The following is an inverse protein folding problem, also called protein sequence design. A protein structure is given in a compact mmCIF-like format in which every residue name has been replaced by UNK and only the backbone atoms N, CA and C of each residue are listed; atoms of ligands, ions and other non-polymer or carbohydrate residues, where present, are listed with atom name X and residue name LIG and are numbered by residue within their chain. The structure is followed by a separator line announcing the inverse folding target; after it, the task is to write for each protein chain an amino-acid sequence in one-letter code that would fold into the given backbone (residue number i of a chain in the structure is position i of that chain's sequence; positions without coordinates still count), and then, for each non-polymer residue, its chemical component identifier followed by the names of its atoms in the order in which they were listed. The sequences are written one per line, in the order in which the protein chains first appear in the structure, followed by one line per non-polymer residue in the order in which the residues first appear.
data_IF_286442123957
#
_entry.id   IF_286442123957
#
_cell.length_a   1.000
_cell.length_b   1.000
_cell.length_c   1.000
_cell.angle_alpha   90.00
_cell.angle_beta   90.00
_cell.angle_gamma   90.00
#
_symmetry.space_group_name_H-M   'P 1'
#
loop_
_entity.id
_entity.type
_entity.pdbx_description
1 polymer ?
#
# COMPACT_ATOMS: atom_id res chain seq x y z
N UNK A 1 -22.78 -32.51 -11.28
CA UNK A 1 -23.68 -31.99 -9.80
C UNK A 1 -23.52 -31.13 -9.56
N UNK A 2 -25.02 -30.51 -9.49
CA UNK A 2 -25.32 -29.29 -9.84
C UNK A 2 -25.11 -28.61 -8.64
N UNK A 3 -24.98 -27.60 -8.47
CA UNK A 3 -24.52 -26.78 -7.44
C UNK A 3 -25.34 -25.31 -7.74
N UNK A 4 -26.42 -25.55 -8.05
CA UNK A 4 -26.78 -24.25 -8.42
C UNK A 4 -27.92 -23.50 -7.47
N UNK A 5 -28.71 -24.61 -6.34
CA UNK A 5 -29.59 -24.02 -5.47
C UNK A 5 -28.95 -23.74 -3.57
N UNK A 6 -28.10 -23.66 -3.67
CA UNK A 6 -27.18 -23.42 -2.04
C UNK A 6 -28.25 -21.34 -2.12
N UNK A 7 -28.97 -21.21 -1.29
CA UNK A 7 -29.51 -19.76 -1.12
C UNK A 7 -28.54 -19.27 -0.55
N UNK A 8 -27.19 -19.81 0.14
CA UNK A 8 -26.12 -18.75 0.24
C UNK A 8 -25.12 -18.57 -0.83
N UNK A 9 -25.36 -19.20 -1.51
CA UNK A 9 -24.12 -19.21 -2.61
C UNK A 9 -24.25 -17.79 -3.71
N UNK A 10 -23.41 -16.82 -2.62
CA UNK A 10 -23.07 -15.79 -3.80
C UNK A 10 -22.13 -16.17 -4.86
N UNK A 11 -21.55 -15.75 -6.05
CA UNK A 11 -20.28 -15.60 -6.98
C UNK A 11 -19.48 -15.04 -6.09
N UNK A 12 -19.82 -13.91 -5.32
CA UNK A 12 -18.27 -13.14 -5.10
C UNK A 12 -17.74 -13.25 -4.14
N UNK A 13 -18.76 -14.39 -3.02
CA UNK A 13 -18.00 -14.57 -2.06
C UNK A 13 -16.99 -15.87 -2.07
N UNK A 14 -16.57 -16.40 -3.10
CA UNK A 14 -15.63 -17.40 -3.39
C UNK A 14 -14.80 -16.66 -4.12
N UNK A 15 -14.71 -15.03 -4.62
CA UNK A 15 -13.45 -14.51 -4.94
C UNK A 15 -13.19 -13.72 -3.99
N UNK A 16 -13.92 -13.06 -3.00
CA UNK A 16 -13.22 -12.56 -1.87
C UNK A 16 -12.61 -13.51 -0.56
N UNK A 17 -12.86 -14.58 -0.73
CA UNK A 17 -12.27 -15.99 -0.08
C UNK A 17 -10.65 -15.50 -0.20
N UNK A 18 -10.47 -15.91 -1.31
CA UNK A 18 -8.45 -15.80 -2.46
C UNK A 18 -8.69 -14.47 -2.44
N UNK A 19 -6.83 -14.36 -2.12
CA UNK A 19 -6.78 -12.94 -2.54
C UNK A 19 -6.22 -12.89 -3.94
N UNK A 20 -5.68 -14.37 -4.46
CA UNK A 20 -5.68 -13.92 -6.17
C UNK A 20 -6.73 -13.84 -6.70
N UNK A 21 -7.81 -14.62 -6.43
CA UNK A 21 -9.04 -14.25 -7.16
C UNK A 21 -9.38 -12.72 -6.92
N UNK A 22 -9.20 -12.70 -5.94
CA UNK A 22 -9.93 -10.89 -5.85
C UNK A 22 -9.35 -10.31 -6.45
N UNK A 23 -7.73 -10.11 -6.70
CA UNK A 23 -6.91 -9.41 -7.60
C UNK A 23 -6.87 -9.89 -9.16
N UNK A 24 -7.61 -11.29 -9.39
CA UNK A 24 -7.84 -11.39 -11.30
C UNK A 24 -9.38 -10.76 -11.67
N UNK A 25 -10.28 -10.56 -10.50
CA UNK A 25 -11.70 -10.06 -10.76
C UNK A 25 -11.61 -8.36 -10.96
N UNK A 26 -10.36 -7.59 -9.68
CA UNK A 26 -10.34 -6.64 -10.17
C UNK A 26 -9.59 -6.02 -11.38
N UNK A 27 -8.64 -7.13 -11.80
CA UNK A 27 -7.89 -6.74 -13.03
C UNK A 27 -9.10 -6.80 -14.33
N UNK A 28 -9.63 -7.86 -14.33
CA UNK A 28 -10.80 -7.82 -15.46
C UNK A 28 -11.80 -6.89 -15.02
N UNK A 29 -12.59 -6.01 -13.91
CA UNK A 29 -13.17 -4.73 -14.20
C UNK A 29 -12.20 -3.61 -14.68
N UNK A 30 -10.59 -3.58 -14.05
CA UNK A 30 -9.83 -2.28 -14.27
C UNK A 30 -9.72 -2.22 -16.31
N UNK A 31 -9.68 -3.39 -17.28
CA UNK A 31 -9.50 -3.53 -18.31
C UNK A 31 -10.77 -2.75 -19.02
N UNK A 32 -11.98 -3.63 -18.66
CA UNK A 32 -13.39 -3.31 -19.10
C UNK A 32 -13.61 -1.46 -18.70
N UNK A 33 -12.75 -1.39 -17.58
CA UNK A 33 -13.19 0.20 -17.52
C UNK A 33 -12.22 0.75 -18.12
N UNK A 34 -10.85 0.53 -18.69
CA UNK A 34 -9.98 1.11 -19.12
C UNK A 34 -10.72 1.37 -20.61
N UNK A 35 -11.33 0.62 -21.13
CA UNK A 35 -11.84 0.32 -22.85
C UNK A 35 -12.95 1.27 -22.71
N UNK A 36 -13.83 1.28 -21.31
CA UNK A 36 -14.67 2.70 -21.28
C UNK A 36 -14.26 3.96 -21.37
N UNK A 37 -12.97 4.12 -20.30
CA UNK A 37 -12.39 5.28 -20.58
C UNK A 37 -12.16 6.16 -21.98
N UNK A 38 -11.68 4.34 -22.80
CA UNK A 38 -10.88 4.85 -24.16
C UNK A 38 -12.17 5.69 -24.87
N UNK A 39 -12.69 4.85 -25.05
CA UNK A 39 -14.81 5.14 -25.22
C UNK A 39 -14.82 6.02 -25.34
N UNK A 40 -15.08 6.92 -24.21
CA UNK A 40 -15.80 8.48 -23.47
C UNK A 40 -14.58 9.17 -23.56
N UNK A 41 -13.30 9.22 -23.85
CA UNK A 41 -12.07 10.05 -24.53
C UNK A 41 -12.43 10.29 -26.35
N UNK A 42 -13.18 9.17 -27.00
CA UNK A 42 -13.31 9.61 -28.03
C UNK A 42 -14.70 9.98 -28.17
N UNK A 43 -16.16 10.24 -27.55
CA UNK A 43 -17.04 10.82 -27.00
C UNK A 43 -16.63 11.76 -26.87
N UNK A 44 -15.90 12.61 -26.11
CA UNK A 44 -15.39 14.04 -25.58
C UNK A 44 -14.73 14.59 -27.01
N UNK A 45 -14.12 14.19 -27.64
CA UNK A 45 -13.49 14.51 -29.02
C UNK A 45 -14.74 15.26 -29.51
N UNK A 46 -15.30 14.06 -30.17
CA UNK A 46 -16.47 14.12 -30.79
C UNK A 46 -17.56 15.18 -30.52
N UNK A 47 -17.94 15.16 -29.35
CA UNK A 47 -18.81 15.93 -28.47
C UNK A 47 -18.69 17.55 -28.48
N UNK A 48 -17.09 17.20 -27.72
CA UNK A 48 -16.69 18.60 -28.32
C UNK A 48 -16.55 19.46 -29.52
N UNK A 49 -16.31 18.55 -30.79
CA UNK A 49 -16.26 19.01 -32.53
C UNK A 49 -17.75 19.48 -32.46
N UNK A 50 -18.34 18.67 -32.59
CA UNK A 50 -19.67 18.57 -32.77
C UNK A 50 -20.71 20.11 -32.23
N UNK A 51 -20.63 20.13 -30.80
CA UNK A 51 -21.24 21.13 -30.04
C UNK A 51 -20.55 22.20 -30.28
N UNK A 52 -19.32 22.30 -30.27
CA UNK A 52 -18.74 23.88 -30.75
C UNK A 52 -18.60 24.18 -32.65
N UNK A 53 -19.18 23.32 -33.22
CA UNK A 53 -19.15 23.50 -34.71
C UNK A 53 -20.78 23.75 -34.73
N UNK A 54 -21.71 23.40 -34.30
CA UNK A 54 -23.40 23.81 -33.72
C UNK A 54 -23.73 24.82 -33.39
N UNK A 55 -22.95 26.05 -34.54
CA UNK A 55 -23.95 27.42 -34.45
C UNK A 55 -25.26 27.81 -34.72
N UNK A 56 -25.87 28.62 -34.00
CA UNK A 56 -27.28 29.27 -33.83
C UNK A 56 -27.56 30.78 -34.66
N UNK A 57 -28.55 31.17 -35.46
CA UNK A 57 -28.49 31.89 -36.11
C UNK A 57 -28.58 33.44 -35.26
N UNK A 58 -27.64 34.77 -35.44
CA UNK A 58 -27.01 35.41 -33.97
C UNK A 58 -26.02 35.26 -33.59
N UNK A 59 -25.15 33.85 -33.91
CA UNK A 59 -24.21 33.65 -32.94
C UNK A 59 -22.65 34.47 -33.27
N UNK A 60 -22.33 35.09 -32.43
CA UNK A 60 -20.78 35.33 -32.72
C UNK A 60 -19.88 34.08 -32.49
N UNK A 61 -18.89 34.39 -33.01
CA UNK A 61 -17.64 32.88 -32.50
C UNK A 61 -17.91 32.34 -31.73
N UNK A 62 -17.93 33.13 -30.09
CA UNK A 62 -17.90 32.13 -29.03
C UNK A 62 -18.93 31.43 -28.80
N UNK A 63 -20.04 31.71 -29.17
CA UNK A 63 -21.22 31.78 -28.25
C UNK A 63 -21.58 29.90 -28.43
N UNK A 64 -20.95 28.94 -29.68
CA UNK A 64 -21.01 27.80 -29.74
C UNK A 64 -20.41 27.21 -28.75
N UNK A 65 -18.51 28.06 -28.47
CA UNK A 65 -17.77 27.61 -27.43
C UNK A 65 -18.50 27.33 -25.68
N UNK A 66 -19.05 28.55 -25.21
CA UNK A 66 -19.97 28.85 -24.33
C UNK A 66 -20.73 27.92 -24.10
N UNK A 67 -21.64 27.50 -24.56
CA UNK A 67 -22.83 26.58 -24.63
C UNK A 67 -22.22 25.09 -24.59
N UNK A 68 -21.27 24.85 -25.38
CA UNK A 68 -20.57 23.50 -24.90
C UNK A 68 -19.93 23.47 -24.25
N UNK A 69 -19.02 24.23 -23.26
CA UNK A 69 -18.77 23.93 -21.77
C UNK A 69 -18.93 22.96 -20.79
N UNK A 70 -20.36 23.53 -20.77
CA UNK A 70 -21.03 22.31 -19.08
C UNK A 70 -20.82 20.99 -20.02
N UNK A 71 -21.33 20.65 -21.45
CA UNK A 71 -21.22 19.10 -21.43
C UNK A 71 -19.64 18.89 -21.28
N UNK A 72 -18.73 19.32 -21.84
CA UNK A 72 -16.97 19.28 -21.80
C UNK A 72 -16.75 19.12 -20.58
N UNK A 73 -17.24 20.10 -20.03
CA UNK A 73 -16.97 19.53 -18.69
C UNK A 73 -17.39 18.56 -17.71
N UNK A 74 -18.33 18.02 -18.14
CA UNK A 74 -19.40 17.24 -17.09
C UNK A 74 -18.59 15.68 -18.01
N UNK A 75 -18.35 15.97 -18.93
CA UNK A 75 -17.25 14.29 -19.52
C UNK A 75 -15.93 14.81 -19.01
N UNK A 76 -15.38 15.43 -18.94
CA UNK A 76 -14.31 15.85 -18.32
C UNK A 76 -14.19 15.17 -16.75
N UNK A 77 -15.38 15.55 -16.11
CA UNK A 77 -15.38 15.10 -14.77
C UNK A 77 -15.41 13.68 -14.76
N UNK A 78 -16.56 13.10 -15.85
CA UNK A 78 -16.68 11.75 -15.99
C UNK A 78 -15.04 10.95 -16.06
N UNK A 79 -14.88 10.81 -16.74
CA UNK A 79 -13.33 10.74 -17.59
C UNK A 79 -11.94 10.81 -16.37
N UNK A 80 -12.56 12.06 -15.14
CA UNK A 80 -11.35 11.70 -13.98
C UNK A 80 -12.19 10.73 -13.43
N UNK A 81 -13.47 10.16 -12.91
CA UNK A 81 -13.55 9.24 -11.90
C UNK A 81 -12.99 8.06 -12.72
N UNK A 82 -13.42 7.86 -13.50
CA UNK A 82 -13.28 6.57 -14.30
C UNK A 82 -11.53 5.79 -14.19
N UNK A 83 -10.57 7.13 -14.12
CA UNK A 83 -9.34 6.94 -14.17
C UNK A 83 -8.59 6.81 -12.38
N UNK A 84 -9.59 7.61 -11.67
CA UNK A 84 -10.01 7.42 -10.10
C UNK A 84 -10.24 5.95 -9.21
N UNK A 85 -11.47 5.91 -10.18
CA UNK A 85 -11.74 4.25 -9.99
C UNK A 85 -10.84 3.40 -10.15
N UNK A 86 -10.13 3.26 -11.43
CA UNK A 86 -9.26 2.00 -11.62
C UNK A 86 -7.78 2.12 -11.08
N UNK A 87 -7.06 3.92 -10.78
CA UNK A 87 -6.28 3.24 -9.63
C UNK A 87 -6.99 2.88 -8.28
N UNK A 88 -7.94 3.38 -7.96
CA UNK A 88 -8.80 3.09 -6.65
C UNK A 88 -8.84 1.42 -6.33
N UNK A 89 -9.05 0.26 -7.53
CA UNK A 89 -9.21 -1.36 -7.80
C UNK A 89 -7.50 -1.71 -7.58
N UNK A 90 -6.44 -0.63 -8.50
CA UNK A 90 -5.25 -1.45 -7.76
C UNK A 90 -5.24 -1.41 -7.13
N UNK A 91 -5.18 -0.52 -6.07
CA UNK A 91 -4.65 -0.32 -4.43
C UNK A 91 -5.40 -1.01 -3.91
N UNK A 92 -6.60 -1.61 -4.34
CA UNK A 92 -7.56 -2.29 -3.12
C UNK A 92 -6.84 -3.90 -3.33
N UNK A 93 -6.67 -3.86 -4.81
CA UNK A 93 -6.08 -5.36 -4.55
C UNK A 93 -4.75 -5.60 -4.20
N UNK A 94 -3.78 -4.52 -4.58
CA UNK A 94 -2.57 -4.43 -3.33
C UNK A 94 -2.90 -4.67 -1.55
N UNK A 95 -3.53 -3.97 -1.26
CA UNK A 95 -3.88 -4.03 0.23
C UNK A 95 -4.23 -5.66 0.32
N UNK A 96 -5.52 -5.99 -0.52
CA UNK A 96 -5.52 -7.58 0.13
C UNK A 96 -4.36 -8.24 -0.12
N UNK A 97 -3.79 -8.14 -0.59
CA UNK A 97 -2.66 -9.31 -1.26
C UNK A 97 -1.45 -8.85 0.28
N UNK A 98 -1.09 -7.36 0.77
CA UNK A 98 -0.63 -6.98 1.80
C UNK A 98 -1.18 -7.69 3.14
N UNK A 99 -2.52 -7.71 3.22
CA UNK A 99 -3.33 -8.63 4.41
C UNK A 99 -2.98 -9.82 4.45
N UNK A 100 -3.11 -10.35 3.44
CA UNK A 100 -3.01 -12.28 3.44
C UNK A 100 -1.54 -12.14 3.60
N UNK A 101 -0.89 -11.57 3.08
CA UNK A 101 0.89 -12.08 3.64
C UNK A 101 1.20 -11.50 5.16
N UNK A 102 0.36 -11.02 5.18
CA UNK A 102 0.53 -10.55 7.13
C UNK A 102 -0.01 -11.54 8.12
N UNK A 103 -1.35 -11.78 7.62
CA UNK A 103 -1.65 -12.76 8.22
C UNK A 103 -1.03 -14.78 8.26
N UNK A 104 -0.48 -14.33 6.94
CA UNK A 104 0.53 -16.05 6.73
C UNK A 104 1.77 -15.52 8.06
N UNK A 105 2.21 -14.49 8.23
CA UNK A 105 3.60 -14.33 9.17
C UNK A 105 2.98 -14.02 10.50
N UNK A 106 1.74 -13.93 10.90
CA UNK A 106 1.51 -14.25 12.12
C UNK A 106 1.81 -15.37 13.07
N UNK A 107 1.69 -16.58 12.59
CA UNK A 107 2.00 -17.44 13.50
C UNK A 107 3.79 -18.02 14.06
N UNK A 108 4.34 -17.34 12.83
CA UNK A 108 5.79 -17.07 12.94
C UNK A 108 5.92 -15.94 14.02
N UNK A 109 5.40 -15.26 13.83
CA UNK A 109 5.51 -13.44 15.06
C UNK A 109 5.26 -13.74 16.13
N UNK A 110 3.61 -15.04 16.29
CA UNK A 110 3.49 -15.30 17.67
C UNK A 110 4.58 -16.49 18.20
N UNK A 111 5.22 -16.93 17.45
CA UNK A 111 6.39 -17.99 18.20
C UNK A 111 7.30 -17.35 18.49
N UNK A 112 8.29 -16.12 17.98
CA UNK A 112 9.16 -15.48 18.63
C UNK A 112 8.57 -14.88 19.21
N UNK A 113 7.80 -13.89 19.51
CA UNK A 113 7.01 -12.90 20.91
C UNK A 113 6.85 -14.01 22.29
N UNK A 114 6.62 -15.34 21.95
CA UNK A 114 6.41 -16.70 22.77
C UNK A 114 8.04 -16.82 23.33
N UNK A 115 8.62 -17.03 22.45
CA UNK A 115 10.36 -17.04 23.24
C UNK A 115 11.00 -15.79 23.60
N UNK A 116 10.36 -15.22 23.42
CA UNK A 116 11.08 -13.51 23.75
C UNK A 116 10.35 -13.29 25.16
N UNK A 117 9.15 -13.77 25.53
CA UNK A 117 8.56 -14.33 26.75
C UNK A 117 8.94 -14.66 27.37
N UNK A 118 9.82 -16.11 26.89
CA UNK A 118 10.35 -16.45 27.68
C UNK A 118 11.75 -16.97 28.36
N UNK A 119 12.59 -15.90 26.76
CA UNK A 119 13.36 -15.38 27.34
C UNK A 119 13.33 -14.23 28.74
N UNK A 120 12.68 -13.29 28.50
CA UNK A 120 12.10 -12.34 29.08
C UNK A 120 11.59 -13.26 30.90
N UNK A 121 10.95 -14.00 31.10
CA UNK A 121 10.86 -14.72 32.18
C UNK A 121 11.98 -15.00 32.86
N UNK A 122 12.70 -15.99 32.21
CA UNK A 122 13.56 -17.10 32.86
C UNK A 122 15.12 -15.98 32.25
N UNK A 123 15.49 -14.79 32.08
CA UNK A 123 16.85 -14.13 32.37
C UNK A 123 17.99 -15.45 32.93
N UNK A 124 18.08 -15.86 31.58
CA UNK A 124 19.65 -16.58 31.92
C UNK A 124 20.69 -15.65 32.82
N UNK A 125 21.11 -15.95 33.84
CA UNK A 125 22.23 -15.05 34.38
C UNK A 125 23.38 -14.80 33.23
N UNK A 126 23.86 -13.94 33.16
CA UNK A 126 24.64 -13.77 32.27
C UNK A 126 25.85 -13.93 33.28
N UNK A 127 26.56 -15.14 32.12
CA UNK A 127 27.92 -15.43 33.17
C UNK A 127 28.79 -14.74 33.10
N UNK A 128 29.04 -13.44 33.90
CA UNK A 128 30.17 -12.63 34.13
C UNK A 128 31.39 -13.82 33.77
N UNK A 129 32.09 -14.43 32.37
CA UNK A 129 33.29 -14.79 32.67
C UNK A 129 34.05 -14.65 33.74
N UNK A 130 34.63 -15.07 34.52
CA UNK A 130 35.45 -15.07 35.75
C UNK A 130 36.64 -14.83 34.68
N UNK A 131 37.40 -13.83 34.31
CA UNK A 131 38.49 -13.55 34.64
C UNK A 131 39.85 -14.75 35.71
N UNK A 132 40.27 -15.78 34.58
CA UNK A 132 41.18 -16.60 35.28
C UNK A 132 42.12 -16.25 36.43
N UNK A 133 42.12 -16.26 37.71
CA UNK A 133 42.32 -16.41 39.30
C UNK A 133 44.02 -17.40 38.87
N UNK A 134 45.05 -16.44 38.36
CA UNK A 134 46.26 -17.35 38.61
C UNK A 134 46.65 -16.57 39.37
N UNK A 135 47.34 -16.95 41.40
CA UNK A 135 48.03 -15.88 41.99
C UNK A 135 49.20 -16.18 41.33
N UNK A 136 49.85 -14.82 41.72
CA UNK A 136 51.09 -14.47 41.58
C UNK A 136 51.57 -13.03 42.47
N UNK A 137 52.55 -12.87 42.85
CA UNK A 137 52.60 -11.83 44.15
C UNK A 137 53.79 -10.46 43.20
N UNK A 138 53.35 -9.17 43.55
CA UNK A 138 54.19 -8.30 42.48
C UNK A 138 53.50 -6.86 42.59
N UNK A 139 53.99 -6.03 43.58
CA UNK A 139 54.72 -4.61 43.43
C UNK A 139 54.04 -3.74 42.47
N UNK A 140 53.28 -2.51 42.71
CA UNK A 140 53.14 -1.32 41.68
C UNK A 140 52.98 -1.33 40.51
N UNK A 141 52.29 -0.61 39.60
CA UNK A 141 52.25 0.69 38.81
C UNK A 141 50.86 1.30 38.30
N UNK A 142 50.67 2.18 38.06
CA UNK A 142 49.63 2.64 37.94
C UNK A 142 48.75 2.46 36.96
N UNK A 143 47.55 2.88 36.47
CA UNK A 143 46.96 3.34 35.12
C UNK A 143 45.58 3.23 36.04
N UNK A 144 44.91 4.71 36.09
CA UNK A 144 43.25 4.59 36.09
C UNK A 144 42.95 4.94 34.58
N UNK A 145 42.39 4.14 33.94
CA UNK A 145 41.92 4.32 32.92
C UNK A 145 40.25 4.16 32.95
N UNK A 146 39.69 5.37 32.08
CA UNK A 146 37.95 5.73 32.33
C UNK A 146 36.98 4.63 31.93
N UNK A 147 36.42 3.98 32.96
CA UNK A 147 35.36 2.54 32.71
C UNK A 147 33.94 3.18 31.80
N UNK A 148 33.77 4.26 31.12
CA UNK A 148 32.94 4.76 30.17
C UNK A 148 33.43 5.69 29.11
N UNK A 149 32.63 5.07 27.62
CA UNK A 149 33.09 5.89 26.45
C UNK A 149 32.28 6.95 26.62
N UNK A 150 31.70 8.03 27.47
CA UNK A 150 31.17 9.21 27.66
C UNK A 150 32.02 10.17 28.06
N UNK A 151 33.21 9.41 28.30
CA UNK A 151 34.73 10.89 29.25
C UNK A 151 35.36 10.73 28.21
N UNK A 152 35.07 11.29 26.73
CA UNK A 152 35.69 11.79 25.73
C UNK A 152 35.31 13.48 25.71
N UNK A 153 36.08 14.06 27.02
CA UNK A 153 35.77 15.35 26.84
C UNK A 153 36.45 16.13 25.74
N UNK A 154 36.22 16.71 25.00
CA UNK A 154 36.50 17.88 24.32
C UNK A 154 37.83 18.32 24.63
N UNK A 155 38.93 18.31 24.17
CA UNK A 155 40.02 19.46 23.93
C UNK A 155 40.47 20.02 23.09
N UNK A 156 40.12 20.77 22.92
CA UNK A 156 40.68 22.36 21.62
C UNK A 156 42.25 22.85 21.30
N UNK A 157 42.91 22.47 20.83
CA UNK A 157 44.46 23.03 20.32
C UNK A 157 44.95 24.11 21.22
#
# INVERSE_FOLDING_TARGET
MNSTNDPNHSPLRDVAQSPEATARYLADVQRVLLDIGRNLETLAIETRVHCRGAHVDGDRWYHARLRALPVEKALKDVLRHVNGLTEGLEKTAYKRNSFADEVKNLPGKRKEKELERKRKKNPQPLQAVNPPQQGAQGHNLGYGGPTSIYDMGRESA
#
